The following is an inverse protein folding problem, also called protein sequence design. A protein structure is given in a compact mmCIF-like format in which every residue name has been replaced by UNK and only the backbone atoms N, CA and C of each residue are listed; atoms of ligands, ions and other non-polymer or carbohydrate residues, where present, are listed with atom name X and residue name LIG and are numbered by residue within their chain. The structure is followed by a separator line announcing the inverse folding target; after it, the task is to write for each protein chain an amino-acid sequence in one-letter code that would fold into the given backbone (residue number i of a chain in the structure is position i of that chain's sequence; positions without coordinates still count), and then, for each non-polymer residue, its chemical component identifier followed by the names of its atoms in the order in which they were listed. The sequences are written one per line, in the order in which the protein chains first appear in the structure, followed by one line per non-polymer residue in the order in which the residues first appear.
data_IF_479353216150
#
_entry.id   IF_479353216150
#
_cell.length_a   1.000
_cell.length_b   1.000
_cell.length_c   1.000
_cell.angle_alpha   90.00
_cell.angle_beta   90.00
_cell.angle_gamma   90.00
#
_symmetry.space_group_name_H-M   'P 1'
#
loop_
_entity.id
_entity.type
_entity.pdbx_description
1 polymer ?
#
# COMPACT_ATOMS: atom_id res chain seq x y z
N UNK A 1 -1.32 1.56 -86.45
CA UNK A 1 -0.22 2.29 -86.14
C UNK A 1 0.03 3.35 -84.83
N UNK A 2 -0.08 2.65 -83.39
CA UNK A 2 1.66 2.30 -83.21
C UNK A 2 2.28 3.02 -83.26
N UNK A 3 2.97 3.59 -82.18
CA UNK A 3 3.97 3.73 -81.57
C UNK A 3 4.08 4.15 -80.02
N UNK A 4 5.00 3.59 -79.16
CA UNK A 4 5.22 3.44 -77.94
C UNK A 4 6.23 4.42 -77.84
N UNK A 5 6.05 4.87 -76.42
CA UNK A 5 8.19 5.94 -75.77
C UNK A 5 7.76 5.64 -73.97
N UNK A 6 8.09 4.69 -73.63
CA UNK A 6 8.52 4.12 -72.05
C UNK A 6 9.40 5.56 -71.82
N UNK A 7 9.10 6.22 -70.39
CA UNK A 7 10.27 5.84 -69.42
C UNK A 7 10.04 6.64 -67.90
N UNK A 8 9.84 5.72 -67.07
CA UNK A 8 10.54 6.27 -65.59
C UNK A 8 9.60 5.86 -64.70
N UNK A 9 9.61 4.40 -63.97
CA UNK A 9 9.06 3.76 -63.08
C UNK A 9 9.93 4.72 -61.59
N UNK A 10 9.19 5.08 -61.39
CA UNK A 10 9.69 5.77 -59.68
C UNK A 10 8.54 4.86 -58.52
N UNK A 11 9.84 3.77 -57.63
CA UNK A 11 9.35 3.25 -57.18
C UNK A 11 9.02 4.17 -55.64
N UNK A 12 8.22 4.21 -55.34
CA UNK A 12 7.68 4.86 -53.99
C UNK A 12 7.71 3.64 -53.05
N UNK A 13 8.78 3.57 -52.15
CA UNK A 13 8.90 2.82 -51.35
C UNK A 13 7.62 2.52 -50.58
N UNK A 14 6.61 2.03 -49.87
CA UNK A 14 5.74 1.74 -48.78
C UNK A 14 6.97 2.13 -47.88
N UNK A 15 6.52 2.76 -46.68
CA UNK A 15 6.80 2.64 -45.44
C UNK A 15 5.73 2.07 -44.86
N UNK A 16 6.15 0.47 -44.56
CA UNK A 16 5.55 -0.22 -43.75
C UNK A 16 5.78 0.43 -42.98
N UNK A 17 4.17 0.78 -42.00
CA UNK A 17 4.02 1.09 -40.76
C UNK A 17 4.56 -0.04 -39.90
N UNK A 18 5.97 -0.27 -39.26
CA UNK A 18 6.23 -0.89 -38.48
C UNK A 18 4.63 -0.60 -37.04
N UNK A 19 4.17 -2.13 -37.19
CA UNK A 19 3.14 -2.05 -36.53
C UNK A 19 3.80 -2.21 -34.56
N UNK A 20 4.01 -1.41 -33.75
CA UNK A 20 3.91 -1.13 -32.63
C UNK A 20 3.35 -2.51 -32.40
N UNK A 21 3.34 -3.59 -31.84
CA UNK A 21 2.91 -4.53 -31.70
C UNK A 21 2.69 -4.33 -30.00
N UNK A 22 1.71 -3.92 -29.84
CA UNK A 22 0.89 -4.05 -28.44
C UNK A 22 0.80 -5.37 -27.98
N UNK A 23 2.01 -5.40 -27.06
CA UNK A 23 2.86 -6.02 -26.20
C UNK A 23 1.68 -6.45 -25.26
N UNK A 24 0.84 -7.97 -25.33
CA UNK A 24 -0.03 -8.06 -24.02
C UNK A 24 0.49 -7.10 -22.24
N UNK A 25 -0.23 -7.03 -22.10
CA UNK A 25 -0.30 -6.36 -20.78
C UNK A 25 0.58 -7.79 -20.00
N UNK A 26 1.65 -7.82 -18.97
CA UNK A 26 1.96 -8.65 -18.20
C UNK A 26 0.88 -8.44 -17.01
N UNK A 27 0.33 -9.10 -16.76
CA UNK A 27 -0.34 -9.50 -15.72
C UNK A 27 0.31 -9.84 -14.56
N UNK A 28 0.04 -9.94 -13.20
CA UNK A 28 0.84 -10.60 -11.96
C UNK A 28 -0.72 -11.15 -11.55
N UNK A 29 -0.27 -12.51 -11.48
CA UNK A 29 -1.29 -13.48 -10.31
C UNK A 29 -0.57 -13.62 -8.63
N UNK A 30 -1.26 -13.77 -7.75
CA UNK A 30 -0.70 -14.18 -6.93
C UNK A 30 -0.55 -15.38 -6.38
N UNK A 31 0.58 -16.01 -6.03
CA UNK A 31 0.57 -17.44 -6.12
C UNK A 31 -0.55 -18.18 -4.67
N UNK A 32 -0.69 -19.43 -4.91
CA UNK A 32 -1.28 -19.81 -3.44
C UNK A 32 -1.23 -19.20 -2.32
N UNK A 33 -2.12 -18.95 -1.00
CA UNK A 33 -1.54 -18.83 0.00
C UNK A 33 -0.77 -20.25 1.09
N UNK A 34 0.31 -19.80 1.46
CA UNK A 34 1.16 -20.39 2.37
C UNK A 34 0.49 -20.65 3.95
N UNK A 35 -0.45 -21.57 3.92
CA UNK A 35 -0.91 -21.75 5.22
C UNK A 35 -0.21 -21.82 6.60
N UNK A 36 1.52 -22.18 6.46
CA UNK A 36 2.17 -22.76 7.52
C UNK A 36 3.43 -21.98 6.97
N UNK A 37 3.65 -21.64 8.53
CA UNK A 37 5.27 -20.76 8.65
C UNK A 37 6.07 -21.91 8.05
N UNK A 38 7.92 -21.65 8.26
CA UNK A 38 8.76 -22.02 7.87
C UNK A 38 9.16 -22.88 8.21
N UNK A 39 8.49 -23.05 10.01
CA UNK A 39 8.99 -24.06 10.78
C UNK A 39 7.56 -25.19 10.98
N UNK A 40 6.78 -25.11 9.90
CA UNK A 40 5.51 -26.10 9.61
C UNK A 40 4.04 -26.13 10.72
N UNK A 41 4.45 -24.60 11.50
CA UNK A 41 3.11 -24.30 12.47
C UNK A 41 2.02 -23.68 11.55
N UNK A 42 0.99 -23.73 11.56
CA UNK A 42 -0.08 -23.17 11.04
C UNK A 42 0.17 -22.17 11.37
N UNK A 43 -0.91 -21.09 10.52
CA UNK A 43 -1.13 -19.83 10.28
C UNK A 43 -2.13 -19.52 11.85
N UNK A 44 -2.51 -18.80 12.61
CA UNK A 44 -3.16 -18.13 13.90
C UNK A 44 -3.22 -16.66 13.57
N UNK A 45 -3.09 -16.03 12.65
CA UNK A 45 -3.55 -14.47 12.50
C UNK A 45 -3.59 -13.79 11.07
N UNK A 46 -4.39 -13.40 10.63
CA UNK A 46 -4.43 -12.90 8.92
C UNK A 46 -4.81 -11.85 9.69
N UNK A 47 -4.16 -10.76 8.94
CA UNK A 47 -4.28 -9.12 8.98
C UNK A 47 -4.22 -8.87 7.68
N UNK A 48 -5.41 -7.86 7.41
CA UNK A 48 -6.01 -7.00 5.90
C UNK A 48 -5.57 -6.36 6.15
N UNK A 49 -4.81 -5.18 5.11
CA UNK A 49 -4.49 -3.97 4.98
C UNK A 49 -4.98 -3.35 4.01
N UNK A 50 -5.90 -2.34 3.42
CA UNK A 50 -6.60 -1.82 2.39
C UNK A 50 -6.37 -0.38 2.20
N UNK A 51 -6.18 0.42 1.44
CA UNK A 51 -6.34 1.97 1.45
C UNK A 51 -7.56 1.98 0.18
N UNK A 52 -8.88 2.63 0.88
CA UNK A 52 -10.19 2.18 0.75
C UNK A 52 -10.51 3.39 -0.31
N UNK A 53 -9.36 4.43 -0.24
CA UNK A 53 -10.02 5.17 -0.85
C UNK A 53 -10.76 6.47 -1.29
N UNK A 54 -11.81 6.31 0.83
CA UNK A 54 -12.86 6.53 0.94
C UNK A 54 -13.86 5.91 0.82
N UNK A 55 -14.48 5.57 2.25
CA UNK A 55 -14.90 4.43 3.31
C UNK A 55 -16.20 4.36 2.70
N UNK A 56 -16.61 5.36 2.31
CA UNK A 56 -18.18 4.94 2.01
C UNK A 56 -18.51 4.86 0.84
N UNK A 57 -17.91 4.80 -0.26
CA UNK A 57 -17.65 4.78 -1.58
C UNK A 57 -17.15 3.39 -1.82
N UNK A 58 -15.92 2.82 -0.87
CA UNK A 58 -16.01 1.35 -0.66
C UNK A 58 -16.98 0.57 -0.55
N UNK A 59 -17.95 0.91 0.87
CA UNK A 59 -19.13 0.15 1.12
C UNK A 59 -20.06 0.01 0.14
N UNK A 60 -20.34 1.00 -0.91
CA UNK A 60 -21.40 1.25 -1.83
C UNK A 60 -21.00 0.17 -3.18
N UNK A 61 -19.47 0.11 -2.85
CA UNK A 61 -19.20 -0.71 -4.47
C UNK A 61 -19.29 -2.44 -3.74
N UNK A 62 -19.63 -2.38 -2.65
CA UNK A 62 -19.96 -3.78 -2.07
C UNK A 62 -18.70 -4.56 -1.34
N UNK A 63 -17.88 -3.76 -1.32
CA UNK A 63 -16.33 -4.26 -0.31
C UNK A 63 -16.78 -5.04 0.53
N UNK A 64 -17.53 -5.18 1.66
CA UNK A 64 -17.86 -5.74 3.14
C UNK A 64 -18.36 -6.84 3.03
N UNK A 65 -18.85 -7.31 1.55
CA UNK A 65 -18.47 -8.96 1.23
C UNK A 65 -17.59 -9.72 0.68
N UNK A 66 -16.35 -9.30 0.22
CA UNK A 66 -15.30 -9.40 -0.12
C UNK A 66 -14.11 -9.66 1.61
N UNK A 67 -14.81 -8.63 2.80
CA UNK A 67 -14.49 -8.79 3.51
C UNK A 67 -14.57 -9.84 4.59
N UNK A 68 -15.85 -9.98 4.41
CA UNK A 68 -16.81 -11.21 5.37
C UNK A 68 -15.97 -12.89 4.52
N UNK A 69 -15.56 -12.42 3.28
CA UNK A 69 -15.01 -13.88 2.61
C UNK A 69 -13.95 -13.78 3.39
N UNK A 70 -13.01 -12.61 3.20
CA UNK A 70 -11.43 -12.94 3.38
C UNK A 70 -11.68 -13.34 4.88
N UNK A 71 -11.81 -12.83 5.35
CA UNK A 71 -12.26 -13.36 7.46
C UNK A 71 -10.87 -13.09 7.54
N UNK A 72 -10.23 -11.71 7.82
CA UNK A 72 -9.01 -11.33 8.33
C UNK A 72 -9.40 -11.30 10.27
N UNK A 73 -8.36 -11.25 10.66
CA UNK A 73 -8.39 -11.39 12.09
C UNK A 73 -8.80 -9.49 12.68
N UNK A 74 -7.27 -8.92 11.89
CA UNK A 74 -7.53 -7.67 12.19
C UNK A 74 -7.46 -7.40 10.68
N UNK A 75 -8.53 -6.21 10.58
CA UNK A 75 -8.83 -5.38 9.19
C UNK A 75 -8.42 -3.70 9.21
N UNK A 76 -7.38 -3.36 8.59
CA UNK A 76 -6.54 -2.10 8.88
C UNK A 76 -6.63 -1.27 7.12
N UNK A 77 -7.76 -0.04 7.35
CA UNK A 77 -8.28 0.47 6.23
C UNK A 77 -7.88 2.14 6.91
N UNK A 78 -7.19 2.43 5.64
CA UNK A 78 -6.66 3.74 5.39
C UNK A 78 -7.47 4.20 3.98
N UNK A 79 -6.54 6.28 4.61
CA UNK A 79 -7.83 7.34 3.30
C UNK A 79 -9.44 6.77 3.87
N UNK A 80 -9.44 6.69 4.58
CA UNK A 80 -11.38 6.44 4.82
C UNK A 80 -12.06 7.73 4.33
N UNK A 81 -11.22 8.98 4.83
CA UNK A 81 -11.78 10.28 4.47
C UNK A 81 -13.47 10.25 4.67
N UNK A 82 -13.89 9.89 6.43
CA UNK A 82 -15.11 9.63 6.67
C UNK A 82 -14.79 9.66 8.55
N UNK A 83 -15.11 10.68 9.25
CA UNK A 83 -15.28 10.93 10.34
C UNK A 83 -15.80 10.05 11.00
N UNK A 84 -15.49 9.88 12.19
CA UNK A 84 -17.17 9.10 13.13
C UNK A 84 -18.18 8.69 12.84
N UNK A 85 -18.30 10.17 13.23
CA UNK A 85 -20.48 10.40 13.15
C UNK A 85 -20.68 10.46 11.84
N UNK A 86 -20.16 9.98 10.49
CA UNK A 86 -20.36 9.48 9.13
C UNK A 86 -20.49 8.01 8.45
N UNK A 87 -19.38 7.20 9.37
CA UNK A 87 -19.39 5.76 9.38
C UNK A 87 -20.68 5.30 8.85
N UNK A 88 -20.60 4.40 7.89
CA UNK A 88 -22.02 3.71 7.40
C UNK A 88 -21.86 2.29 8.37
N UNK A 89 -23.53 2.92 8.65
CA UNK A 89 -24.24 2.11 9.26
C UNK A 89 -23.74 0.37 9.31
N UNK A 90 -23.49 -0.26 8.18
CA UNK A 90 -23.11 -1.39 7.69
C UNK A 90 -21.49 -1.85 8.12
N UNK A 91 -20.79 -0.99 8.78
CA UNK A 91 -19.45 -0.73 9.17
C UNK A 91 -19.62 -0.67 11.01
N UNK A 92 -20.53 0.41 11.02
CA UNK A 92 -20.79 0.47 12.39
C UNK A 92 -21.04 -0.65 13.22
N UNK A 93 -22.12 -1.73 12.42
CA UNK A 93 -22.85 -2.82 13.44
C UNK A 93 -22.07 -3.85 12.47
N UNK A 94 -20.67 -3.71 12.28
CA UNK A 94 -20.15 -4.90 11.75
C UNK A 94 -19.81 -5.83 13.03
N UNK A 95 -20.75 -6.84 13.16
CA UNK A 95 -20.43 -7.45 14.59
C UNK A 95 -19.26 -8.67 14.60
N UNK A 96 -19.24 -9.04 13.51
CA UNK A 96 -17.79 -9.80 13.50
C UNK A 96 -17.03 -8.91 13.93
N UNK A 97 -16.35 -7.81 13.46
CA UNK A 97 -15.53 -6.89 14.28
C UNK A 97 -16.22 -6.04 15.89
N UNK A 98 -16.29 -6.65 16.93
CA UNK A 98 -16.61 -6.22 17.97
C UNK A 98 -15.74 -4.72 18.17
N UNK A 99 -14.56 -4.47 17.89
CA UNK A 99 -13.59 -3.76 18.34
C UNK A 99 -12.90 -2.76 17.14
N UNK A 100 -13.67 -1.50 17.36
CA UNK A 100 -13.61 -0.69 15.91
C UNK A 100 -12.20 0.80 16.35
N UNK A 101 -11.62 1.66 15.85
CA UNK A 101 -10.44 2.24 16.32
C UNK A 101 -10.42 3.31 15.07
N UNK A 102 -10.67 4.48 15.35
CA UNK A 102 -11.10 5.86 14.02
C UNK A 102 -9.78 6.43 14.47
N UNK A 103 -8.66 6.89 13.60
CA UNK A 103 -8.03 8.43 13.35
C UNK A 103 -8.37 9.19 12.32
N UNK A 104 -9.00 10.42 13.11
CA UNK A 104 -9.51 10.84 11.99
C UNK A 104 -8.64 12.67 11.91
N UNK A 105 -8.73 13.34 10.85
CA UNK A 105 -8.04 14.62 10.74
C UNK A 105 -8.78 15.22 12.14
N UNK A 106 -8.43 16.21 12.75
CA UNK A 106 -8.97 17.30 13.64
C UNK A 106 -9.30 18.99 13.08
N UNK A 107 -8.99 19.04 11.64
CA UNK A 107 -9.39 20.35 11.18
C UNK A 107 -9.53 20.26 9.85
N UNK A 108 -9.95 19.06 8.83
CA UNK A 108 -9.66 18.79 7.53
C UNK A 108 -10.62 17.47 7.33
N UNK A 109 -12.05 18.01 7.50
CA UNK A 109 -13.00 16.74 6.95
C UNK A 109 -12.80 16.21 5.37
N UNK A 110 -13.58 14.71 6.10
CA UNK A 110 -12.96 14.17 4.11
C UNK A 110 -11.77 14.24 4.00
N UNK A 111 -10.93 13.87 4.96
CA UNK A 111 -9.39 14.17 4.11
C UNK A 111 -8.90 12.61 5.13
N UNK A 112 -7.67 12.13 4.31
CA UNK A 112 -6.97 11.35 4.67
C UNK A 112 -7.90 10.37 5.81
N UNK A 113 -7.66 9.72 7.55
CA UNK A 113 -8.39 9.27 8.21
C UNK A 113 -7.52 7.42 7.99
N UNK A 114 -7.37 6.71 9.37
CA UNK A 114 -7.18 5.26 9.81
C UNK A 114 -8.18 4.53 10.54
N UNK A 115 -8.70 3.14 9.75
CA UNK A 115 -9.83 2.42 11.01
C UNK A 115 -8.66 1.46 11.06
N UNK A 116 -9.37 0.90 12.12
CA UNK A 116 -8.43 -0.80 12.62
C UNK A 116 -9.58 -1.10 13.23
N UNK A 117 -10.65 -2.42 12.39
CA UNK A 117 -11.14 -3.21 13.18
C UNK A 117 -10.45 -4.54 13.41
N UNK A 118 -11.28 -4.72 14.46
CA UNK A 118 -10.60 -5.79 14.96
C UNK A 118 -11.22 -7.04 15.86
N UNK A 119 -11.24 -8.39 15.79
CA UNK A 119 -11.89 -9.98 16.36
C UNK A 119 -11.17 -10.07 17.75
N UNK A 120 -10.20 -9.12 17.81
CA UNK A 120 -9.38 -9.36 19.24
C UNK A 120 -9.61 -8.51 19.91
N UNK A 121 -9.34 -7.97 21.05
CA UNK A 121 -9.36 -7.04 22.12
C UNK A 121 -8.07 -6.61 22.09
N UNK A 122 -7.63 -5.60 21.94
CA UNK A 122 -6.38 -4.85 21.54
C UNK A 122 -6.21 -4.60 23.78
N UNK A 123 -4.66 -4.80 24.03
CA UNK A 123 -4.59 -4.22 25.44
C UNK A 123 -4.62 -2.82 26.04
N UNK A 124 -4.14 -2.09 24.38
CA UNK A 124 -4.08 -0.63 24.77
C UNK A 124 -4.19 -0.15 23.29
N UNK A 125 -4.89 1.11 23.10
CA UNK A 125 -4.66 1.41 22.06
C UNK A 125 -4.19 3.05 22.08
N UNK A 126 -3.13 3.58 21.09
CA UNK A 126 -2.74 4.86 20.98
C UNK A 126 -2.68 5.48 19.35
N UNK A 127 -2.92 6.99 19.23
CA UNK A 127 -2.96 7.60 18.21
C UNK A 127 -2.12 8.19 17.79
N UNK A 128 -1.66 8.69 16.52
CA UNK A 128 -0.30 9.27 15.96
C UNK A 128 0.97 9.00 16.63
N UNK A 129 2.15 10.08 16.18
CA UNK A 129 3.34 9.95 17.04
C UNK A 129 4.33 10.31 17.92
N UNK A 130 3.06 10.99 18.20
CA UNK A 130 3.35 12.09 19.91
C UNK A 130 3.75 13.59 19.42
N UNK A 131 3.56 13.83 18.19
CA UNK A 131 4.11 14.98 17.86
C UNK A 131 2.97 15.86 17.18
N UNK A 132 2.17 16.71 17.52
CA UNK A 132 0.99 17.25 17.71
C UNK A 132 0.83 18.05 16.54
N UNK A 133 1.44 18.63 15.47
CA UNK A 133 1.58 18.82 13.70
C UNK A 133 1.24 17.41 12.63
N UNK A 134 1.76 16.76 13.31
CA UNK A 134 1.93 15.34 12.71
C UNK A 134 0.86 14.75 13.04
N UNK A 135 0.34 14.43 14.00
CA UNK A 135 -0.43 13.71 14.50
C UNK A 135 -2.78 14.11 14.16
N UNK A 136 -2.52 15.67 13.81
CA UNK A 136 -3.49 16.65 13.19
C UNK A 136 -4.32 15.97 11.88
N UNK A 137 -3.55 15.31 11.59
CA UNK A 137 -3.95 14.41 10.35
C UNK A 137 -4.62 12.79 10.18
N UNK A 138 -4.64 12.28 11.27
CA UNK A 138 -5.59 11.18 11.73
C UNK A 138 -4.70 10.14 10.71
N UNK A 139 -3.59 10.02 10.89
CA UNK A 139 -2.65 9.09 10.07
C UNK A 139 -2.09 7.66 10.78
N UNK A 140 -2.12 7.35 11.70
CA UNK A 140 -2.17 6.34 12.63
C UNK A 140 -2.75 5.95 13.64
N UNK A 141 -2.39 3.95 13.90
CA UNK A 141 -2.61 3.56 15.21
C UNK A 141 -2.67 2.79 15.37
N UNK A 142 -2.13 2.62 16.36
CA UNK A 142 -1.55 1.58 17.07
C UNK A 142 -1.75 0.91 17.70
N UNK A 143 -1.61 -0.81 17.94
CA UNK A 143 -2.90 -1.32 19.11
C UNK A 143 -1.82 -2.47 19.47
N UNK A 144 -1.47 -2.44 20.85
CA UNK A 144 -0.80 -3.68 21.37
C UNK A 144 -1.63 -4.51 21.63
N UNK A 145 -1.14 -5.78 21.68
CA UNK A 145 -1.56 -7.20 21.32
C UNK A 145 -0.60 -8.02 22.58
N UNK A 146 -0.64 -9.20 23.15
CA UNK A 146 -0.78 -10.40 23.88
C UNK A 146 0.85 -10.62 22.69
N UNK A 147 2.46 -10.34 22.74
CA UNK A 147 3.14 -10.81 21.91
C UNK A 147 3.67 -9.74 20.87
N UNK A 148 2.82 -8.68 20.29
CA UNK A 148 3.30 -7.86 19.51
C UNK A 148 2.58 -6.44 19.25
N UNK A 149 3.57 -5.53 18.65
CA UNK A 149 2.20 -4.27 18.32
C UNK A 149 1.72 -4.53 16.68
N UNK A 150 0.66 -3.74 17.22
CA UNK A 150 -0.12 -3.93 15.11
C UNK A 150 0.33 -1.90 14.77
N UNK A 151 0.92 -1.43 13.56
CA UNK A 151 0.65 -0.07 14.10
C UNK A 151 0.26 0.19 12.42
N UNK A 152 -0.91 0.34 11.82
CA UNK A 152 -1.37 0.98 11.03
C UNK A 152 -1.56 1.86 10.28
N UNK A 153 -1.25 2.40 9.69
CA UNK A 153 -0.64 3.43 9.20
C UNK A 153 -1.39 4.21 7.67
N UNK A 154 -1.29 5.56 7.20
CA UNK A 154 -1.69 6.16 6.10
C UNK A 154 -0.15 7.16 5.94
N UNK A 155 0.53 6.90 5.33
CA UNK A 155 1.95 8.10 5.21
C UNK A 155 1.59 9.18 4.66
N UNK A 156 1.86 10.53 5.48
CA UNK A 156 1.62 11.46 4.07
C UNK A 156 2.34 11.76 2.90
N UNK A 157 1.46 11.64 1.43
CA UNK A 157 2.01 11.91 0.26
C UNK A 157 2.65 12.89 -0.15
N UNK A 158 4.21 12.87 -0.44
CA UNK A 158 4.52 14.27 -0.95
C UNK A 158 3.85 15.33 -2.08
N UNK A 159 3.09 15.21 -2.65
CA UNK A 159 1.86 15.93 -3.44
C UNK A 159 2.42 16.27 -4.25
N UNK A 160 1.36 16.94 -5.20
CA UNK A 160 1.91 16.92 -6.77
C UNK A 160 3.31 18.25 -7.06
N UNK A 161 3.96 18.03 -7.17
CA UNK A 161 5.07 18.71 -7.66
C UNK A 161 5.99 18.90 -6.59
N UNK A 162 5.49 18.11 -5.43
CA UNK A 162 6.34 17.69 -4.02
C UNK A 162 6.68 18.81 -3.40
N UNK A 163 5.06 19.10 -3.22
CA UNK A 163 5.08 20.43 -2.62
C UNK A 163 5.27 20.05 -1.12
N UNK A 164 4.74 18.75 -0.62
CA UNK A 164 4.99 18.08 1.09
C UNK A 164 5.79 17.76 1.33
N UNK A 165 6.99 17.63 -0.03
CA UNK A 165 8.15 16.39 0.31
C UNK A 165 8.68 16.67 1.72
N UNK A 166 9.35 17.86 1.97
CA UNK A 166 9.67 18.73 3.57
C UNK A 166 9.02 18.08 4.83
N UNK A 167 7.50 17.76 4.84
CA UNK A 167 6.34 17.54 5.29
C UNK A 167 7.26 15.59 5.54
N UNK A 168 6.87 15.05 4.49
CA UNK A 168 7.23 14.20 4.38
C UNK A 168 8.30 14.11 4.92
N UNK A 169 9.70 14.22 4.75
CA UNK A 169 10.94 14.02 5.09
C UNK A 169 11.22 14.27 6.94
N UNK A 170 9.93 15.33 7.26
CA UNK A 170 10.10 15.53 8.90
C UNK A 170 9.41 13.90 9.60
N UNK A 171 8.60 13.61 8.60
CA UNK A 171 7.38 12.63 9.52
C UNK A 171 8.06 11.14 9.10
N UNK A 172 9.08 10.48 7.79
CA UNK A 172 9.24 9.51 8.37
C UNK A 172 10.14 9.19 9.14
N UNK A 173 11.12 10.06 10.01
CA UNK A 173 12.00 9.86 11.11
C UNK A 173 11.39 9.56 12.11
N UNK A 174 10.11 10.48 12.46
CA UNK A 174 9.23 10.00 13.56
C UNK A 174 8.55 9.07 13.71
N UNK A 175 7.99 8.24 12.15
CA UNK A 175 7.56 6.69 12.41
C UNK A 175 8.37 5.99 12.44
N UNK A 176 9.72 6.11 12.44
CA UNK A 176 11.32 5.06 12.77
C UNK A 176 11.29 5.03 14.09
N UNK A 177 11.10 6.71 14.47
CA UNK A 177 11.41 6.65 16.41
C UNK A 177 10.26 6.16 16.96
N UNK A 178 9.06 5.99 16.85
CA UNK A 178 8.06 5.24 17.29
C UNK A 178 8.02 3.63 17.22
N UNK A 179 8.03 3.05 15.69
CA UNK A 179 8.73 1.97 15.72
C UNK A 179 9.51 1.42 16.36
N UNK A 180 10.36 1.90 16.62
CA UNK A 180 11.63 1.69 17.95
C UNK A 180 11.43 1.62 18.92
N UNK A 181 10.63 2.58 19.46
CA UNK A 181 10.19 2.64 21.04
C UNK A 181 9.07 1.63 21.04
N UNK A 182 8.36 0.90 20.75
CA UNK A 182 7.71 -0.11 20.19
C UNK A 182 8.00 -1.18 20.63
N UNK A 183 8.87 -1.66 19.69
CA UNK A 183 10.32 -2.88 19.08
C UNK A 183 10.72 -3.01 20.94
N UNK A 184 11.26 -2.15 21.82
CA UNK A 184 11.74 -2.48 23.40
C UNK A 184 10.92 -3.17 23.85
N UNK A 185 9.75 -3.11 23.76
CA UNK A 185 8.73 -4.00 24.59
C UNK A 185 8.13 -5.08 24.16
N UNK A 186 7.41 -5.14 22.49
CA UNK A 186 7.77 -6.20 22.40
C UNK A 186 7.39 -5.91 20.42
N UNK A 187 8.22 -6.97 19.63
CA UNK A 187 8.23 -6.88 17.86
C UNK A 187 6.83 -6.38 17.72
N UNK A 188 7.28 -5.46 16.34
CA UNK A 188 6.46 -4.37 15.47
C UNK A 188 5.78 -5.09 14.41
N UNK A 189 4.17 -4.96 13.63
CA UNK A 189 3.75 -5.15 12.54
C UNK A 189 3.17 -3.85 12.35
N UNK A 190 4.07 -3.16 11.17
CA UNK A 190 3.57 -1.92 10.61
C UNK A 190 3.00 -2.72 9.29
N UNK A 191 1.76 -1.98 9.03
CA UNK A 191 0.82 -2.16 8.04
C UNK A 191 0.36 -0.71 7.01
N UNK A 192 -0.21 -0.71 6.05
CA UNK A 192 -0.97 0.17 5.29
C UNK A 192 0.02 1.15 4.06
N UNK A 193 -0.77 1.98 3.59
CA UNK A 193 -0.04 2.47 2.13
C UNK A 193 0.62 3.87 2.68
N UNK A 194 2.06 3.09 2.43
CA UNK A 194 3.42 3.83 3.04
C UNK A 194 3.47 4.86 2.00
N UNK A 195 3.24 5.19 0.68
CA UNK A 195 3.33 6.35 0.11
C UNK A 195 5.01 6.20 -0.60
N UNK A 196 5.51 5.03 -0.71
CA UNK A 196 6.44 4.89 -1.54
C UNK A 196 6.36 3.79 -2.08
N UNK A 197 7.28 3.72 -3.30
CA UNK A 197 7.60 2.58 -3.89
C UNK A 197 9.20 2.44 -3.90
N UNK A 198 9.46 1.69 -3.30
CA UNK A 198 10.95 1.13 -2.49
C UNK A 198 12.00 1.44 -3.66
N UNK A 199 12.14 -0.09 -4.40
CA UNK A 199 12.74 -0.32 -5.40
C UNK A 199 12.19 -0.24 -7.10
N UNK A 200 13.04 -0.17 -8.17
CA UNK A 200 12.74 -0.01 -9.36
C UNK A 200 11.54 -0.91 -9.62
N UNK A 201 11.73 -2.37 -9.08
CA UNK A 201 10.86 -3.24 -9.70
C UNK A 201 8.96 -3.48 -8.83
N UNK A 202 9.07 -2.16 -7.69
CA UNK A 202 8.06 -1.78 -7.14
C UNK A 202 7.10 -1.05 -7.78
N UNK A 203 7.22 -0.92 -8.96
CA UNK A 203 6.56 -0.16 -10.14
C UNK A 203 6.97 0.11 -11.48
N UNK A 204 6.23 0.33 -12.45
CA UNK A 204 5.78 0.23 -13.65
C UNK A 204 6.95 0.56 -14.35
N UNK A 205 7.10 1.96 -13.98
CA UNK A 205 8.00 3.06 -14.82
C UNK A 205 8.89 4.23 -13.99
N UNK A 206 9.75 3.07 -13.63
CA UNK A 206 10.45 3.95 -12.41
C UNK A 206 11.51 4.97 -13.26
N UNK A 207 12.03 5.53 -14.54
CA UNK A 207 12.78 5.95 -15.17
C UNK A 207 12.16 7.18 -15.17
N UNK A 208 10.70 6.99 -15.27
CA UNK A 208 9.84 8.47 -15.35
C UNK A 208 9.42 9.02 -14.26
N UNK A 209 9.14 8.38 -13.31
CA UNK A 209 8.82 8.22 -11.96
C UNK A 209 9.79 8.96 -10.56
N UNK A 210 11.34 9.40 -11.03
CA UNK A 210 12.15 9.14 -10.41
C UNK A 210 11.90 11.07 -9.74
N UNK A 211 11.57 11.63 -10.00
CA UNK A 211 10.88 13.18 -9.54
C UNK A 211 9.77 13.19 -9.45
N UNK A 212 8.85 12.11 -8.88
CA UNK A 212 7.50 12.36 -8.61
C UNK A 212 7.15 12.04 -7.10
N UNK A 213 6.02 12.19 -6.35
CA UNK A 213 5.83 11.25 -4.78
C UNK A 213 5.22 10.08 -5.34
N UNK A 214 6.43 9.59 -4.33
CA UNK A 214 6.32 7.65 -4.13
C UNK A 214 7.53 7.56 -5.09
N UNK A 215 8.49 7.86 -5.26
CA UNK A 215 9.56 7.79 -6.03
C UNK A 215 10.77 8.41 -6.03
N UNK A 216 10.38 9.72 -4.66
CA UNK A 216 11.63 10.30 -4.51
C UNK A 216 13.30 9.84 -3.92
N UNK A 217 14.18 10.29 -4.56
CA UNK A 217 15.54 9.72 -3.83
C UNK A 217 14.90 9.24 -2.06
N UNK A 218 14.47 10.49 -1.47
CA UNK A 218 14.20 11.07 -0.13
C UNK A 218 13.54 10.07 0.31
N UNK A 219 11.84 9.68 -0.01
CA UNK A 219 11.21 9.04 0.46
C UNK A 219 11.40 7.42 -0.08
N UNK A 220 12.68 7.10 -0.84
CA UNK A 220 12.99 5.88 -1.10
C UNK A 220 14.18 5.24 0.35
N UNK A 221 14.92 6.93 0.25
CA UNK A 221 15.87 6.56 1.41
C UNK A 221 15.18 6.32 3.08
N UNK A 222 14.09 7.04 2.75
CA UNK A 222 13.20 7.22 4.01
C UNK A 222 13.36 5.53 4.53
N UNK A 223 12.60 4.53 3.45
CA UNK A 223 11.65 3.43 3.89
C UNK A 223 13.18 2.67 3.63
N UNK A 224 14.13 2.66 2.89
CA UNK A 224 15.48 2.02 3.45
C UNK A 224 16.23 2.17 4.52
N UNK A 225 15.98 3.29 5.32
CA UNK A 225 16.32 3.31 6.89
C UNK A 225 15.74 2.42 7.85
N UNK A 226 14.42 3.07 7.06
CA UNK A 226 13.44 2.00 8.69
C UNK A 226 13.81 0.34 8.15
N UNK A 227 14.38 -0.56 6.77
CA UNK A 227 14.62 -1.94 6.80
C UNK A 227 15.91 -1.66 7.42
N UNK A 228 16.70 -1.18 7.36
CA UNK A 228 18.12 -0.78 7.66
C UNK A 228 17.99 -0.93 9.75
N UNK A 229 16.98 -0.28 9.99
CA UNK A 229 17.15 -0.38 11.48
C UNK A 229 16.19 -1.71 12.14
N UNK A 230 16.24 -2.78 11.61
CA UNK A 230 15.98 -3.56 12.00
C UNK A 230 14.39 -4.60 11.58
N UNK A 231 13.86 -4.12 10.96
CA UNK A 231 12.34 -4.22 10.23
C UNK A 231 12.95 -4.97 8.70
N UNK A 232 12.51 -5.12 8.46
CA UNK A 232 11.80 -6.51 7.08
C UNK A 232 10.31 -6.28 6.08
N UNK A 233 10.59 -5.98 4.76
CA UNK A 233 9.60 -5.81 4.04
C UNK A 233 8.93 -7.52 3.71
N UNK A 234 8.05 -7.94 4.46
CA UNK A 234 7.59 -9.30 4.33
C UNK A 234 7.17 -9.78 3.13
N UNK A 235 6.45 -8.79 2.14
CA UNK A 235 6.34 -9.54 0.84
C UNK A 235 7.73 -9.95 -0.34
N UNK A 236 8.49 -8.82 0.36
CA UNK A 236 10.13 -8.60 -0.59
C UNK A 236 10.93 -9.97 0.15
N UNK A 237 10.41 -10.01 1.51
CA UNK A 237 11.24 -10.95 2.03
C UNK A 237 10.88 -12.53 1.37
N UNK A 238 9.91 -12.72 0.93
CA UNK A 238 8.82 -14.12 0.48
C UNK A 238 9.04 -14.30 -0.97
N UNK A 239 9.38 -12.99 -1.66
CA UNK A 239 8.93 -12.80 -3.07
C UNK A 239 10.26 -11.84 -3.49
N UNK A 240 11.68 -12.08 -3.46
CA UNK A 240 12.68 -10.79 -3.81
C UNK A 240 12.71 -10.33 -5.07
N UNK A 241 12.07 -11.52 -5.93
CA UNK A 241 12.32 -11.22 -7.49
C UNK A 241 11.53 -11.38 -8.63
N UNK A 242 10.18 -11.32 -7.82
CA UNK A 242 8.92 -11.50 -8.11
C UNK A 242 8.48 -10.10 -8.91
N UNK A 243 8.63 -9.67 -10.52
CA UNK A 243 8.09 -8.43 -10.90
C UNK A 243 6.51 -7.99 -10.89
N UNK A 244 5.90 -7.18 -10.96
CA UNK A 244 4.82 -6.45 -11.50
C UNK A 244 3.58 -6.66 -10.56
N UNK A 245 4.18 -7.09 -8.92
CA UNK A 245 3.11 -7.22 -8.13
C UNK A 245 3.31 -5.89 -7.04
N UNK A 246 1.89 -4.84 -7.68
CA UNK A 246 1.37 -3.76 -7.52
C UNK A 246 0.43 -3.72 -6.13
N UNK A 247 0.10 -2.53 -5.65
CA UNK A 247 -1.51 -2.51 -4.82
C UNK A 247 -1.95 -1.43 -5.26
N UNK A 248 -1.64 -0.27 -5.54
CA UNK A 248 -2.41 0.79 -6.54
C UNK A 248 -2.52 0.66 -7.51
N UNK A 249 -3.42 1.36 -8.40
CA UNK A 249 -3.67 1.52 -9.58
C UNK A 249 -4.33 2.84 -10.02
N UNK A 250 -3.75 3.88 -10.96
CA UNK A 250 -4.73 5.36 -11.10
C UNK A 250 -5.69 4.42 -12.05
N UNK A 251 -7.02 5.32 -11.69
CA UNK A 251 -8.24 5.47 -12.74
C UNK A 251 -7.97 5.94 -14.08
N UNK A 252 -6.74 6.66 -13.98
CA UNK A 252 -6.85 7.28 -15.68
C UNK A 252 -6.23 6.30 -16.21
N UNK A 253 -6.87 6.34 -17.58
CA UNK A 253 -6.13 5.20 -18.65
C UNK A 253 -5.93 4.09 -18.28
N UNK A 254 -6.78 3.56 -17.99
CA UNK A 254 -7.56 2.20 -17.39
C UNK A 254 -5.75 1.34 -17.17
N UNK A 255 -5.09 2.09 -16.08
CA UNK A 255 -3.75 1.45 -15.42
C UNK A 255 -3.91 0.05 -14.82
N UNK A 256 -4.90 -0.06 -14.22
CA UNK A 256 -5.78 -1.53 -13.41
C UNK A 256 -5.19 -2.64 -14.80
N UNK A 257 -6.39 -2.61 -15.58
CA UNK A 257 -6.03 -3.39 -16.75
C UNK A 257 -4.77 -3.62 -17.30
N UNK A 258 -4.09 -2.89 -17.72
CA UNK A 258 -2.95 -2.99 -17.78
C UNK A 258 -1.72 -3.22 -17.47
N UNK A 259 -1.82 -3.85 -16.05
CA UNK A 259 -1.08 -3.80 -14.76
C UNK A 259 0.24 -2.57 -14.60
N UNK A 260 0.09 -0.98 -14.87
CA UNK A 260 0.99 -0.15 -14.95
C UNK A 260 0.75 0.69 -14.05
N UNK A 261 1.48 0.17 -13.12
CA UNK A 261 1.32 0.71 -11.11
C UNK A 261 2.52 0.52 -10.55
N UNK A 262 1.87 0.68 -8.98
CA UNK A 262 2.76 0.89 -8.18
C UNK A 262 2.94 -0.27 -6.99
N UNK A 263 3.62 -0.71 -6.14
CA UNK A 263 3.48 -1.22 -4.88
C UNK A 263 3.94 -0.06 -3.86
N UNK A 264 2.58 0.38 -3.46
CA UNK A 264 2.90 1.27 -1.99
C UNK A 264 2.35 0.66 -0.78
N UNK A 265 1.19 -0.26 -0.94
CA UNK A 265 0.81 -0.80 0.72
C UNK A 265 1.82 -1.85 0.76
N UNK A 266 1.95 -2.08 1.70
CA UNK A 266 3.17 -2.75 2.79
C UNK A 266 2.51 -3.23 3.78
N UNK A 267 3.37 -4.86 3.98
CA UNK A 267 3.45 -4.95 5.46
C UNK A 267 5.15 -5.02 5.79
N UNK A 268 5.49 -4.72 7.13
CA UNK A 268 6.54 -4.66 7.36
C UNK A 268 6.80 -4.84 9.32
N UNK A 269 7.40 -6.00 9.21
CA UNK A 269 8.18 -6.32 11.00
C UNK A 269 9.07 -6.72 11.05
N UNK A 270 9.17 -6.49 12.60
CA UNK A 270 9.94 -6.37 12.93
C UNK A 270 10.83 -7.85 12.71
N UNK A 271 11.95 -8.24 12.85
CA UNK A 271 12.71 -9.41 11.80
C UNK A 271 12.60 -10.79 12.67
N UNK A 272 12.71 -10.22 13.94
CA UNK A 272 11.88 -11.30 14.94
C UNK A 272 10.54 -11.92 14.77
N UNK A 273 10.29 -11.47 13.97
CA UNK A 273 8.42 -11.89 13.50
C UNK A 273 9.03 -12.76 11.95
N UNK A 274 10.34 -12.70 11.35
CA UNK A 274 10.39 -13.65 9.81
C UNK A 274 10.01 -15.06 10.19
N UNK A 275 10.72 -15.82 11.91
CA UNK A 275 10.15 -17.25 11.44
C UNK A 275 8.37 -17.98 12.01
N UNK A 276 7.84 -16.39 12.41
CA UNK A 276 6.84 -16.34 12.27
C UNK A 276 5.62 -16.53 10.71
N UNK A 277 5.94 -15.68 10.06
CA UNK A 277 5.93 -15.25 8.60
C UNK A 277 5.79 -16.60 7.53
N UNK A 278 4.19 -16.61 7.74
CA UNK A 278 3.33 -17.69 6.41
C UNK A 278 3.81 -17.39 5.03
N UNK A 279 3.01 -16.18 5.03
CA UNK A 279 2.90 -15.51 3.84
C UNK A 279 2.17 -13.92 3.84
N UNK A 280 2.76 -13.18 2.69
CA UNK A 280 2.23 -11.33 2.83
C UNK A 280 2.36 -11.35 1.18
N UNK A 281 0.73 -11.09 1.04
CA UNK A 281 0.13 -10.51 -0.43
C UNK A 281 -0.37 -9.12 -0.20
#
# INVERSE_FOLDING_TARGET
NESEGEKGVGVKRGRGGAGVGVTEPVLYEDPPDRTQTPGGKPVNLKITSWNVAGLRAWVKKGALKWVLEEDPDILCLQETKCPEKLLPVEVRELRRYPHQYWANPQHREGYSGVGVLSKLQPLTVTYGLGECECDAEGRVVTLQFEGYHLVAVYVPNSGRGLVRLHHREAWDPLLLRHLQSLERVSPVILCGDLNVAHQEMDLKNPKANKKSAGFTVSEREGFARLLTAGFADSFRHLYPETPNAFTFWTSIGNCRARNVWWRLDYFVLSRSLLPALADSK
#
